data_IF_901254449493
#
_entry.id   IF_901254449493
#
_cell.length_a   1.000
_cell.length_b   1.000
_cell.length_c   1.000
_cell.angle_alpha   90.00
_cell.angle_beta   90.00
_cell.angle_gamma   90.00
#
_symmetry.space_group_name_H-M   'P 1'
#
loop_
_entity.id
_entity.type
_entity.pdbx_description
1 polymer ?
#
# COMPACT_ATOMS: atom_id res chain seq x y z
N UNK A 1 60.53 -8.91 17.63
CA UNK A 1 59.88 -8.45 16.70
C UNK A 1 58.67 -9.08 16.56
N UNK A 2 58.47 -10.57 16.74
CA UNK A 2 57.26 -11.71 16.96
C UNK A 2 56.22 -11.36 18.19
N UNK A 3 56.44 -10.56 19.34
CA UNK A 3 55.86 -10.21 20.32
C UNK A 3 54.99 -9.26 20.28
N UNK A 4 55.45 -8.16 19.28
CA UNK A 4 54.77 -7.36 18.77
C UNK A 4 53.56 -6.84 18.00
N UNK A 5 54.23 -7.96 16.61
CA UNK A 5 53.17 -8.33 15.57
C UNK A 5 51.71 -9.26 16.63
N UNK A 6 51.88 -10.23 17.64
CA UNK A 6 51.34 -10.71 17.94
C UNK A 6 50.68 -9.39 18.79
N UNK A 7 50.42 -8.53 19.56
CA UNK A 7 50.04 -7.99 20.59
C UNK A 7 49.11 -6.97 19.36
N UNK A 8 49.74 -6.50 17.88
CA UNK A 8 48.86 -5.48 17.54
C UNK A 8 47.96 -6.45 16.13
N UNK A 9 48.16 -7.60 16.22
CA UNK A 9 46.92 -8.65 15.63
C UNK A 9 45.93 -8.95 16.60
N UNK A 10 45.89 -8.95 18.11
CA UNK A 10 44.44 -9.39 19.02
C UNK A 10 44.18 -8.02 18.96
N UNK A 11 44.71 -6.70 19.09
CA UNK A 11 43.85 -5.27 18.97
C UNK A 11 42.88 -5.22 18.04
N UNK A 12 43.94 -5.63 16.82
CA UNK A 12 43.23 -5.77 15.37
C UNK A 12 41.78 -6.43 15.66
N UNK A 13 41.96 -7.72 16.24
CA UNK A 13 40.81 -8.22 15.91
C UNK A 13 39.93 -8.09 17.08
N UNK A 14 40.83 -7.28 18.54
CA UNK A 14 39.33 -6.65 19.19
C UNK A 14 38.76 -5.48 19.10
N UNK A 15 39.30 -4.67 18.02
CA UNK A 15 38.37 -3.35 17.59
C UNK A 15 37.79 -4.06 16.23
N UNK A 16 37.97 -4.95 15.54
CA UNK A 16 37.16 -5.54 14.82
C UNK A 16 35.57 -6.27 15.09
N UNK A 17 35.98 -6.82 16.11
CA UNK A 17 34.69 -7.24 16.83
C UNK A 17 33.79 -6.06 17.66
N UNK A 18 34.43 -5.36 18.43
CA UNK A 18 33.38 -4.11 18.76
C UNK A 18 33.19 -3.40 17.95
N UNK A 19 33.47 -2.83 16.19
CA UNK A 19 32.84 -2.69 15.00
C UNK A 19 31.73 -3.29 14.95
N UNK A 20 31.61 -4.50 14.61
CA UNK A 20 30.58 -5.58 15.02
C UNK A 20 29.33 -5.45 15.25
N UNK A 21 29.73 -5.22 16.70
CA UNK A 21 28.93 -4.93 17.97
C UNK A 21 28.26 -3.82 17.90
N UNK A 22 29.39 -2.78 17.63
CA UNK A 22 28.25 -1.25 17.53
C UNK A 22 27.41 -0.99 15.97
N UNK A 23 27.93 -1.68 15.21
CA UNK A 23 26.58 -1.46 14.26
C UNK A 23 26.04 -2.37 14.34
N UNK A 24 25.69 -3.63 15.09
CA UNK A 24 24.55 -4.09 15.33
C UNK A 24 23.31 -3.60 16.39
N UNK A 25 23.67 -2.36 17.53
CA UNK A 25 23.19 -1.61 18.43
C UNK A 25 22.60 -0.90 17.09
N UNK A 26 22.12 -0.26 16.48
CA UNK A 26 20.81 0.59 16.05
C UNK A 26 20.20 0.37 14.72
N UNK A 27 19.70 -0.68 15.00
CA UNK A 27 18.11 -0.82 14.44
C UNK A 27 17.36 -0.97 15.63
N UNK A 28 16.93 -0.15 15.86
CA UNK A 28 15.71 0.21 16.32
C UNK A 28 14.45 0.25 15.84
N UNK A 29 14.04 -1.19 15.22
CA UNK A 29 12.58 -1.19 14.78
C UNK A 29 11.75 0.28 14.78
N UNK A 30 11.72 1.04 13.54
CA UNK A 30 10.73 2.12 14.19
C UNK A 30 9.76 1.58 14.75
N UNK A 31 9.27 1.79 15.84
CA UNK A 31 7.79 1.16 16.54
C UNK A 31 6.84 2.42 15.50
N UNK A 32 6.04 2.15 14.62
CA UNK A 32 4.89 2.68 14.25
C UNK A 32 3.94 2.59 15.13
N UNK A 33 3.79 3.72 15.49
CA UNK A 33 2.62 4.03 17.08
C UNK A 33 1.41 3.03 16.29
N UNK A 34 1.06 1.77 17.13
CA UNK A 34 -0.11 1.00 16.47
C UNK A 34 -1.63 1.90 16.98
N UNK A 35 -2.18 2.17 16.04
CA UNK A 35 -3.58 3.15 16.46
C UNK A 35 -4.53 2.24 16.58
N UNK A 36 -5.49 1.80 17.04
CA UNK A 36 -6.58 1.44 17.35
C UNK A 36 -7.36 1.94 15.95
N UNK A 37 -7.76 1.17 15.46
CA UNK A 37 -8.71 1.67 13.97
C UNK A 37 -10.15 2.11 14.68
N UNK A 38 -10.15 2.38 15.85
CA UNK A 38 -11.55 2.33 16.48
C UNK A 38 -11.91 4.51 16.40
N UNK A 39 -10.24 5.10 16.43
CA UNK A 39 -10.47 6.41 16.46
C UNK A 39 -10.73 6.96 15.32
N UNK A 40 -11.08 6.56 13.86
CA UNK A 40 -11.42 6.83 12.43
C UNK A 40 -12.68 7.01 12.18
N UNK A 41 -13.78 7.54 13.22
CA UNK A 41 -15.14 7.67 12.76
C UNK A 41 -15.34 8.31 12.11
N UNK A 42 -16.30 7.89 10.85
CA UNK A 42 -16.05 9.19 9.94
C UNK A 42 -17.11 9.63 10.04
N UNK A 43 -17.59 11.05 9.97
CA UNK A 43 -18.44 11.67 9.41
C UNK A 43 -19.45 11.79 8.02
N UNK A 44 -20.41 11.43 8.11
CA UNK A 44 -21.40 11.17 6.77
C UNK A 44 -20.50 10.71 5.45
N UNK A 45 -20.80 9.41 5.00
CA UNK A 45 -20.93 8.93 3.70
C UNK A 45 -20.54 9.60 2.37
N UNK A 46 -19.39 10.44 2.18
CA UNK A 46 -19.42 11.24 1.03
C UNK A 46 -19.02 9.88 0.15
N UNK A 47 -20.20 8.89 -1.11
CA UNK A 47 -19.71 8.15 -2.11
C UNK A 47 -19.70 9.32 -3.15
N UNK A 48 -18.70 10.06 -3.03
CA UNK A 48 -18.32 10.51 -4.33
C UNK A 48 -17.40 9.43 -5.65
N UNK A 49 -17.80 9.62 -7.05
CA UNK A 49 -17.01 9.07 -7.76
C UNK A 49 -15.29 9.56 -7.75
N UNK A 50 -14.22 8.37 -8.13
CA UNK A 50 -12.97 8.93 -7.59
C UNK A 50 -13.08 10.30 -8.67
N UNK A 51 -12.52 11.68 -8.00
CA UNK A 51 -12.28 12.68 -8.82
C UNK A 51 -10.30 12.43 -9.03
N UNK A 52 -10.35 12.11 -10.14
CA UNK A 52 -8.17 12.18 -10.87
C UNK A 52 -7.88 13.53 -10.55
N UNK A 53 -8.36 14.76 -10.95
CA UNK A 53 -7.89 15.68 -10.75
C UNK A 53 -7.61 16.00 -9.62
N UNK A 54 -8.54 16.24 -8.70
CA UNK A 54 -8.37 16.09 -7.01
C UNK A 54 -7.07 15.31 -6.50
N UNK A 55 -7.08 14.75 -7.07
CA UNK A 55 -5.87 13.07 -6.02
C UNK A 55 -4.80 13.74 -7.11
N UNK A 56 -4.36 14.46 -8.19
CA UNK A 56 -2.95 14.67 -8.70
C UNK A 56 -3.06 15.91 -7.93
N UNK A 57 -3.57 16.97 -6.77
CA UNK A 57 -3.52 17.88 -6.24
C UNK A 57 -3.17 17.65 -5.14
N UNK A 58 -3.30 16.41 -4.68
CA UNK A 58 -3.03 15.87 -3.20
C UNK A 58 -4.37 16.02 -2.41
N UNK A 59 -5.48 16.02 -2.81
CA UNK A 59 -6.67 16.33 -2.38
C UNK A 59 -7.54 14.91 -2.52
N UNK A 60 -7.77 13.84 -1.38
CA UNK A 60 -8.12 12.53 -1.38
C UNK A 60 -9.31 12.32 -1.45
N UNK A 61 -10.33 13.67 -1.11
CA UNK A 61 -11.65 13.40 -0.27
C UNK A 61 -12.30 12.84 -1.33
N UNK A 62 -12.29 12.05 -2.92
CA UNK A 62 -12.66 11.34 -3.43
C UNK A 62 -12.90 10.08 -2.90
N UNK A 63 -11.50 9.42 -2.18
CA UNK A 63 -11.30 8.23 -2.30
C UNK A 63 -11.74 7.63 -0.38
N UNK A 64 -12.36 8.91 0.47
CA UNK A 64 -12.33 8.76 1.52
C UNK A 64 -13.58 7.54 1.86
N UNK A 65 -13.18 6.67 2.77
CA UNK A 65 -14.05 5.53 3.46
C UNK A 65 -13.49 4.33 3.37
N UNK A 66 -14.55 3.40 4.28
CA UNK A 66 -13.99 2.12 4.07
C UNK A 66 -13.53 1.30 2.59
N UNK A 67 -12.50 0.63 2.42
CA UNK A 67 -12.41 0.26 1.41
C UNK A 67 -11.88 -1.33 1.70
N UNK A 68 -12.41 -2.47 0.71
CA UNK A 68 -12.60 -3.99 1.11
C UNK A 68 -12.81 -4.40 0.54
N UNK A 69 -12.39 -5.84 0.37
CA UNK A 69 -12.31 -7.29 -0.66
C UNK A 69 -13.49 -7.88 0.09
N UNK A 70 -14.89 -8.12 -0.68
CA UNK A 70 -15.87 -8.68 -0.25
C UNK A 70 -15.68 -10.05 -0.27
N UNK A 71 -15.06 -10.37 -1.19
CA UNK A 71 -14.57 -11.64 -1.75
C UNK A 71 -13.16 -12.43 -0.78
N UNK A 72 -12.89 -11.47 0.02
CA UNK A 72 -11.69 -12.15 0.71
C UNK A 72 -11.80 -12.08 2.12
N UNK A 73 -11.35 -13.05 3.08
CA UNK A 73 -11.76 -13.80 4.18
C UNK A 73 -10.41 -13.12 4.80
N UNK A 74 -9.45 -12.59 4.47
CA UNK A 74 -8.48 -12.13 4.84
C UNK A 74 -8.84 -10.76 5.26
N UNK A 75 -7.93 -10.44 6.90
CA UNK A 75 -8.34 -8.96 7.94
C UNK A 75 -7.36 -8.20 7.01
N UNK A 76 -6.51 -8.06 6.13
CA UNK A 76 -5.54 -7.32 5.85
C UNK A 76 -5.75 -7.13 4.29
N UNK A 77 -7.31 -6.76 4.07
CA UNK A 77 -7.98 -6.62 2.77
C UNK A 77 -8.91 -5.64 2.97
N UNK A 78 -8.91 -4.81 3.92
CA UNK A 78 -9.36 -3.86 4.19
C UNK A 78 -9.06 -2.66 4.57
N UNK A 79 -8.87 -1.32 4.03
CA UNK A 79 -8.39 -0.09 4.96
C UNK A 79 -9.21 1.02 4.79
N UNK A 80 -8.96 1.83 5.44
CA UNK A 80 -9.64 3.25 5.58
C UNK A 80 -8.74 3.94 5.35
N UNK A 81 -9.56 4.99 4.30
CA UNK A 81 -8.51 6.44 3.78
C UNK A 81 -9.76 7.40 4.68
N UNK A 82 -8.79 8.58 5.38
CA UNK A 82 -9.35 9.47 5.71
C UNK A 82 -8.26 10.79 5.18
N UNK A 83 -8.56 11.75 4.65
CA UNK A 83 -7.39 12.75 4.17
C UNK A 83 -6.45 12.41 3.62
N UNK A 84 -4.93 12.85 4.10
CA UNK A 84 -4.02 11.79 3.24
C UNK A 84 -3.45 10.59 4.17
N UNK A 85 -3.93 10.04 5.23
CA UNK A 85 -3.47 8.90 5.81
C UNK A 85 -4.99 7.85 5.19
N UNK A 86 -4.00 6.41 5.26
CA UNK A 86 -4.25 5.08 5.21
C UNK A 86 -4.09 4.04 6.32
N UNK A 87 -5.37 3.76 6.55
CA UNK A 87 -5.31 2.95 7.93
C UNK A 87 -5.14 1.12 7.71
N UNK A 88 -4.38 0.71 7.92
CA UNK A 88 -3.72 -0.53 7.07
C UNK A 88 -3.91 -1.61 8.25
N UNK A 89 -4.31 -2.73 8.70
CA UNK A 89 -3.61 -3.39 9.55
C UNK A 89 -2.86 -2.84 10.97
N UNK A 90 -4.12 -1.86 11.29
CA UNK A 90 -3.69 -0.97 12.58
C UNK A 90 -2.57 -0.03 12.68
N UNK A 91 -1.97 0.13 11.40
CA UNK A 91 -0.97 0.83 11.10
C UNK A 91 -1.39 2.31 10.43
N UNK A 92 -1.39 3.40 10.52
CA UNK A 92 -1.73 4.52 9.79
C UNK A 92 -0.37 4.79 9.09
N UNK A 93 -0.35 4.61 7.76
CA UNK A 93 0.34 5.13 6.56
C UNK A 93 -0.17 6.45 5.50
N UNK A 94 1.25 7.15 5.31
CA UNK A 94 0.53 8.56 4.56
C UNK A 94 0.48 8.20 3.06
N UNK A 95 -0.77 9.24 2.67
CA UNK A 95 -0.35 9.31 0.92
C UNK A 95 -0.07 10.56 0.44
N UNK A 96 0.48 9.74 -0.25
CA UNK A 96 1.36 10.75 -1.45
C UNK A 96 0.71 10.70 -2.84
N UNK A 97 0.67 12.36 -3.35
CA UNK A 97 1.05 11.38 -5.06
C UNK A 97 1.95 10.93 -5.91
N UNK A 98 1.57 10.14 -6.28
CA UNK A 98 2.75 9.09 -7.02
C UNK A 98 2.84 9.04 -8.51
N UNK A 99 2.02 9.39 -8.98
CA UNK A 99 1.91 10.20 -10.77
C UNK A 99 1.17 9.02 -11.43
N UNK A 100 1.27 9.62 -12.41
CA UNK A 100 0.45 8.26 -13.58
C UNK A 100 1.02 7.18 -14.19
N UNK A 101 0.69 5.95 -14.15
CA UNK A 101 1.51 4.90 -14.54
C UNK A 101 1.30 4.81 -16.06
N UNK A 102 2.26 4.63 -16.90
CA UNK A 102 2.65 4.97 -18.35
C UNK A 102 1.75 3.99 -18.88
N UNK A 103 1.36 2.87 -18.53
CA UNK A 103 1.20 1.03 -19.05
C UNK A 103 -0.29 1.22 -18.78
N UNK A 104 -1.10 2.08 -17.87
CA UNK A 104 -2.37 1.71 -17.14
C UNK A 104 -2.91 3.22 -17.60
N UNK A 105 -2.28 4.02 -17.87
CA UNK A 105 -2.79 5.36 -17.40
C UNK A 105 -3.78 6.01 -15.65
N UNK A 106 -3.43 5.02 -15.44
CA UNK A 106 -3.95 5.13 -14.17
C UNK A 106 -3.54 5.96 -13.49
N UNK A 107 -3.91 7.00 -12.00
CA UNK A 107 -3.21 7.44 -11.21
C UNK A 107 -2.69 6.33 -10.18
N UNK A 108 -1.59 6.50 -9.34
CA UNK A 108 -1.21 5.69 -8.17
C UNK A 108 -0.59 6.99 -7.40
N UNK A 109 -1.03 6.25 -6.01
CA UNK A 109 -0.31 6.92 -4.72
C UNK A 109 0.94 5.87 -4.15
N UNK A 110 1.74 6.57 -3.60
CA UNK A 110 2.59 6.16 -2.54
C UNK A 110 1.83 6.18 -0.87
N UNK A 111 1.97 4.94 -0.51
CA UNK A 111 1.61 4.68 0.65
C UNK A 111 2.95 4.51 1.75
N UNK A 112 2.85 5.58 2.64
CA UNK A 112 4.62 5.45 3.33
C UNK A 112 4.53 5.52 5.08
N UNK A 113 4.90 4.96 5.39
CA UNK A 113 5.46 5.35 6.95
C UNK A 113 6.09 7.04 6.95
N UNK A 114 5.85 7.44 8.03
CA UNK A 114 6.05 8.77 8.74
C UNK A 114 7.67 8.05 8.75
N UNK A 115 8.72 9.26 8.14
CA UNK A 115 9.95 8.96 8.14
C UNK A 115 10.62 7.75 7.27
N UNK A 116 9.98 7.36 6.23
CA UNK A 116 10.57 6.81 4.90
C UNK A 116 9.94 7.13 3.99
N UNK A 117 11.26 7.16 3.19
CA UNK A 117 10.86 8.26 1.87
C UNK A 117 9.42 7.22 0.89
N UNK A 118 8.49 8.54 0.45
CA UNK A 118 7.53 7.77 -0.20
C UNK A 118 8.03 6.79 -1.42
N UNK A 119 8.42 7.16 -2.08
CA UNK A 119 9.47 6.04 -3.10
C UNK A 119 9.29 4.67 -2.49
N UNK A 120 9.93 4.40 -1.05
CA UNK A 120 10.25 2.88 -0.90
C UNK A 120 8.70 2.66 -0.53
N UNK A 121 7.85 3.42 -0.19
CA UNK A 121 6.39 2.71 0.45
C UNK A 121 5.68 2.13 -0.81
N UNK A 122 4.63 1.35 -0.41
CA UNK A 122 4.21 0.78 -1.11
C UNK A 122 2.99 1.16 -2.18
N UNK A 123 2.71 0.88 -3.17
CA UNK A 123 1.30 1.40 -4.33
C UNK A 123 0.09 1.25 -4.25
N UNK A 124 -0.78 2.29 -4.25
CA UNK A 124 -1.93 2.22 -4.28
C UNK A 124 -2.39 2.91 -5.63
N UNK A 125 -2.95 1.55 -6.22
CA UNK A 125 -3.55 2.03 -7.45
C UNK A 125 -4.88 2.28 -8.06
N UNK A 126 -5.71 3.73 -8.54
CA UNK A 126 -6.45 3.57 -8.31
C UNK A 126 -7.20 3.79 -9.67
N UNK A 127 -8.25 3.19 -9.68
CA UNK A 127 -9.26 2.33 -11.17
C UNK A 127 -10.60 2.93 -10.46
N UNK A 128 -10.77 3.86 -11.32
CA UNK A 128 -12.22 4.57 -11.66
C UNK A 128 -12.76 3.35 -12.12
N UNK A 129 -14.12 3.37 -12.15
CA UNK A 129 -15.42 2.90 -12.50
C UNK A 129 -14.89 2.54 -13.99
N UNK A 130 -15.21 1.36 -14.59
CA UNK A 130 -15.47 1.15 -16.45
C UNK A 130 -14.01 0.98 -16.63
N UNK A 131 -12.93 0.90 -16.09
CA UNK A 131 -11.46 0.84 -16.41
C UNK A 131 -10.84 -0.45 -16.25
N UNK A 132 -9.89 -0.47 -17.39
CA UNK A 132 -9.41 -2.40 -17.03
C UNK A 132 -8.27 -2.16 -15.77
N UNK A 133 -8.64 -2.92 -14.99
CA UNK A 133 -7.26 -3.74 -14.21
C UNK A 133 -6.38 -4.48 -15.02
N UNK A 134 -4.75 -4.49 -15.32
CA UNK A 134 -4.49 -5.60 -16.45
C UNK A 134 -3.87 -6.87 -15.54
N UNK A 135 -3.85 -7.72 -16.54
CA UNK A 135 -4.05 -8.92 -15.70
C UNK A 135 -2.80 -9.73 -16.57
N UNK A 136 -1.83 -10.49 -15.84
CA UNK A 136 -0.78 -11.65 -16.03
C UNK A 136 -1.40 -12.88 -16.21
N UNK A 137 -1.96 -13.28 -17.97
CA UNK A 137 -1.87 -14.64 -18.30
C UNK A 137 -0.67 -15.89 -17.96
N UNK A 138 -1.06 -16.87 -18.21
CA UNK A 138 0.07 -17.96 -17.99
C UNK A 138 1.01 -17.91 -18.74
N UNK A 139 0.97 -17.69 -19.83
CA UNK A 139 2.13 -17.52 -20.66
C UNK A 139 2.82 -16.48 -20.58
N UNK A 140 3.02 -15.50 -19.28
CA UNK A 140 3.76 -14.33 -18.75
C UNK A 140 3.32 -13.27 -19.35
N UNK A 141 1.99 -12.91 -20.61
CA UNK A 141 1.40 -11.77 -21.20
C UNK A 141 1.13 -11.02 -20.45
N UNK A 142 0.46 -9.65 -20.48
CA UNK A 142 -0.28 -9.04 -19.65
C UNK A 142 -1.77 -8.16 -20.61
N UNK A 143 -2.98 -8.90 -20.33
CA UNK A 143 -4.03 -8.02 -21.06
C UNK A 143 -4.24 -6.91 -20.29
N UNK A 144 -4.21 -6.00 -21.20
CA UNK A 144 -4.33 -4.59 -20.80
C UNK A 144 -5.91 -4.41 -21.41
N UNK A 145 -6.53 -4.87 -22.34
CA UNK A 145 -8.14 -4.74 -22.81
C UNK A 145 -8.92 -5.12 -21.90
N UNK A 146 -8.69 -5.66 -20.54
CA UNK A 146 -9.32 -6.02 -19.58
C UNK A 146 -10.43 -7.09 -19.48
N UNK A 147 -10.35 -8.07 -20.90
CA UNK A 147 -11.05 -9.45 -21.06
C UNK A 147 -11.05 -10.23 -19.74
N UNK A 148 -9.70 -10.35 -19.57
CA UNK A 148 -9.62 -11.53 -17.81
C UNK A 148 -9.43 -10.94 -16.83
N UNK A 149 -10.16 -9.34 -17.05
CA UNK A 149 -9.92 -8.56 -15.37
C UNK A 149 -11.00 -9.53 -14.36
N UNK A 150 -10.94 -9.94 -13.72
CA UNK A 150 -11.91 -10.71 -12.84
C UNK A 150 -13.03 -9.58 -11.95
N UNK A 151 -12.71 -8.73 -11.72
CA UNK A 151 -12.95 -7.82 -10.72
C UNK A 151 -14.59 -6.73 -10.80
N UNK A 152 -15.18 -6.59 -10.41
CA UNK A 152 -16.28 -5.50 -10.33
C UNK A 152 -16.15 -4.32 -11.20
N UNK A 153 -15.97 -4.29 -12.30
CA UNK A 153 -15.46 -3.05 -13.19
C UNK A 153 -16.96 -2.06 -12.95
N UNK A 154 -17.83 -1.82 -12.93
CA UNK A 154 -19.26 -1.39 -12.02
C UNK A 154 -18.64 -0.72 -11.16
N UNK A 155 -17.45 -0.98 -10.06
CA UNK A 155 -17.32 0.33 -8.91
C UNK A 155 -15.93 0.37 -9.19
N UNK A 156 -15.36 1.82 -8.73
CA UNK A 156 -14.30 2.19 -8.73
C UNK A 156 -13.36 1.08 -7.48
N UNK A 157 -12.25 0.91 -7.59
CA UNK A 157 -10.82 -0.03 -7.55
C UNK A 157 -10.11 0.44 -7.14
N UNK A 158 -9.17 0.10 -6.21
CA UNK A 158 -8.08 0.20 -5.41
C UNK A 158 -7.36 -1.09 -5.36
N UNK A 159 -6.03 -0.91 -6.16
CA UNK A 159 -5.40 -2.26 -6.41
C UNK A 159 -3.81 -2.04 -5.30
N UNK A 160 -3.76 -2.67 -4.34
CA UNK A 160 -2.94 -2.52 -3.52
C UNK A 160 -1.35 -3.32 -4.33
N UNK A 161 -0.39 -2.31 -4.14
CA UNK A 161 0.91 -2.97 -4.28
C UNK A 161 1.48 -3.02 -6.40
N UNK A 162 0.49 -2.17 -7.17
CA UNK A 162 1.24 -1.45 -8.07
C UNK A 162 2.15 -2.40 -9.57
N UNK A 163 1.35 -3.32 -9.32
CA UNK A 163 2.00 -4.32 -10.88
C UNK A 163 0.75 -5.19 -11.10
N UNK A 164 0.87 -5.88 -12.50
CA UNK A 164 0.52 -6.49 -13.04
C UNK A 164 -0.17 -8.15 -12.50
N UNK A 165 -1.19 -8.63 -12.04
CA UNK A 165 -1.29 -9.53 -11.07
C UNK A 165 -2.02 -10.64 -12.18
N UNK A 166 -2.10 -12.07 -11.16
CA UNK A 166 -2.77 -12.92 -12.03
C UNK A 166 -3.96 -12.82 -11.72
N UNK A 167 -4.43 -13.84 -12.44
CA UNK A 167 -6.53 -13.37 -11.98
C UNK A 167 -7.00 -13.88 -11.04
N UNK A 168 -6.24 -15.26 -10.03
CA UNK A 168 -6.55 -15.21 -8.46
C UNK A 168 -5.70 -14.21 -7.67
N UNK A 169 -4.69 -13.41 -7.75
CA UNK A 169 -4.34 -12.30 -6.96
C UNK A 169 -5.07 -11.32 -6.87
N UNK A 170 -5.36 -11.02 -8.36
CA UNK A 170 -6.90 -9.69 -8.39
C UNK A 170 -7.83 -9.91 -7.46
N UNK A 171 -8.53 -11.22 -7.95
CA UNK A 171 -9.78 -11.21 -6.64
C UNK A 171 -9.52 -11.00 -5.16
N UNK A 172 -8.09 -11.38 -5.34
CA UNK A 172 -7.72 -11.22 -3.60
C UNK A 172 -7.38 -9.90 -3.56
N UNK A 173 -6.35 -9.14 -4.05
CA UNK A 173 -6.00 -7.78 -3.60
C UNK A 173 -6.64 -6.30 -4.31
N UNK A 174 -7.75 -7.04 -4.65
CA UNK A 174 -8.49 -5.26 -5.64
C UNK A 174 -9.84 -5.14 -4.38
N UNK A 175 -9.64 -3.68 -3.88
CA UNK A 175 -10.29 -3.13 -2.70
C UNK A 175 -11.34 -2.54 -3.36
N UNK A 176 -12.87 -2.42 -2.87
CA UNK A 176 -13.91 -1.73 -3.17
C UNK A 176 -14.54 -1.22 -2.34
N UNK A 177 -15.16 0.18 -2.05
CA UNK A 177 -15.80 0.82 -1.67
C UNK A 177 -17.01 0.26 -1.11
N UNK A 178 -16.46 0.05 0.56
CA UNK A 178 -17.26 -0.59 1.30
C UNK A 178 -18.40 0.33 1.49
N UNK A 179 -19.53 0.06 0.75
CA UNK A 179 -20.96 0.64 0.60
C UNK A 179 -21.27 -0.38 1.78
N UNK A 180 -21.65 0.35 2.74
CA UNK A 180 -22.47 -0.90 3.69
C UNK A 180 -23.93 -0.52 3.00
N UNK A 181 -24.33 -1.72 2.85
CA UNK A 181 -25.62 -2.52 2.15
C UNK A 181 -25.97 -3.42 3.31
N UNK A 182 -26.17 -2.43 4.32
CA UNK A 182 -27.63 -2.33 5.50
C UNK A 182 -28.52 -1.53 5.61
N UNK A 183 -28.64 -0.79 4.50
CA UNK A 183 -29.68 -0.09 4.17
C UNK A 183 -30.41 -0.20 3.02
N UNK A 184 -31.39 -1.43 3.45
CA UNK A 184 -32.63 -1.96 2.49
C UNK A 184 -32.58 -3.43 2.04
N UNK A 185 -32.72 -3.73 3.35
CA UNK A 185 -33.88 -4.65 2.91
C UNK A 185 -34.89 -4.19 3.59
N UNK A 186 -35.64 -4.21 2.75
CA UNK A 186 -37.37 -3.34 2.32
C UNK A 186 -37.96 -4.14 1.16
#
# INVERSE_FOLDING_TARGET
>A
MKKLLVITDVILVLTAVILIFAVRHDIRPAIAPTVLAEEMTPEEEHIAPIDVEQIQVGNFESIYGYWMNPESDIADRKVYVLENTVAKNGRNFNLRYGGINGQTGQVYLWMYLKGIAPENGSRFEIYPKGTAIPVKLADGSIDYTGKHDPTFKEKDRIVMEGSARTVEELKSLVLYRDTEEKYQSS
#
